data_IF_434521793931
#
_entry.id   IF_434521793931
#
_cell.length_a   1.000
_cell.length_b   1.000
_cell.length_c   1.000
_cell.angle_alpha   90.00
_cell.angle_beta   90.00
_cell.angle_gamma   90.00
#
_symmetry.space_group_name_H-M   'P 1'
#
loop_
_entity.id
_entity.type
_entity.pdbx_description
1 polymer ?
#
# COMPACT_ATOMS: atom_id res chain seq x y z
N UNK A 1 13.45 -7.76 -4.46
CA UNK A 1 12.30 -8.07 -5.09
C UNK A 1 11.45 -9.11 -4.77
N UNK A 2 10.30 -9.20 -4.35
CA UNK A 2 9.76 -10.41 -4.13
C UNK A 2 9.29 -10.91 -5.39
N UNK A 3 9.20 -12.20 -5.91
CA UNK A 3 8.44 -13.44 -6.48
C UNK A 3 6.86 -13.29 -6.20
N UNK A 4 5.89 -13.46 -7.29
CA UNK A 4 4.92 -13.33 -7.07
C UNK A 4 4.36 -14.73 -5.92
N UNK A 5 5.29 -16.15 -5.62
CA UNK A 5 4.66 -16.90 -4.75
C UNK A 5 5.37 -16.41 -3.60
N UNK A 6 6.38 -15.85 -3.57
CA UNK A 6 7.27 -15.25 -1.92
C UNK A 6 5.70 -14.34 -1.26
N UNK A 7 5.32 -13.53 -2.34
CA UNK A 7 4.25 -12.32 -2.07
C UNK A 7 3.12 -13.44 -1.18
N UNK A 8 2.68 -14.48 -1.96
CA UNK A 8 1.69 -14.84 -1.99
C UNK A 8 1.85 -15.76 -0.38
N UNK A 9 2.96 -17.03 -0.41
CA UNK A 9 3.06 -17.38 0.97
C UNK A 9 3.56 -16.09 2.01
N UNK A 10 3.94 -14.92 2.01
CA UNK A 10 4.15 -14.25 2.85
C UNK A 10 2.49 -13.93 3.33
N UNK A 11 1.69 -13.08 2.28
CA UNK A 11 0.37 -12.99 2.82
C UNK A 11 -0.43 -14.03 3.61
N UNK A 12 -0.42 -15.53 3.58
CA UNK A 12 -0.89 -16.39 4.34
C UNK A 12 -0.24 -16.50 5.78
N UNK A 13 0.96 -16.28 5.91
CA UNK A 13 1.45 -16.32 6.87
C UNK A 13 0.95 -14.88 8.25
N UNK A 14 1.20 -13.91 7.22
CA UNK A 14 0.24 -12.70 7.51
C UNK A 14 -1.50 -13.26 8.29
N UNK A 15 -2.28 -13.64 7.79
CA UNK A 15 -2.92 -14.30 8.10
C UNK A 15 -3.27 -15.48 9.40
N UNK A 16 -2.56 -15.87 9.11
CA UNK A 16 -2.07 -17.44 10.43
C UNK A 16 -1.50 -16.54 11.53
N UNK A 17 -0.90 -15.72 11.35
CA UNK A 17 -0.26 -14.28 12.74
C UNK A 17 0.45 -14.58 13.47
N UNK A 18 1.59 -16.10 13.14
CA UNK A 18 2.71 -16.33 13.95
C UNK A 18 3.76 -15.45 13.11
N UNK A 19 3.57 -14.18 13.06
CA UNK A 19 4.69 -13.31 12.35
C UNK A 19 6.34 -13.38 12.75
N UNK A 20 7.17 -13.88 12.45
CA UNK A 20 8.78 -13.74 12.04
C UNK A 20 8.83 -12.67 12.03
N UNK A 21 10.48 -12.21 12.54
CA UNK A 21 10.58 -10.46 12.17
C UNK A 21 11.41 -10.57 10.70
N UNK A 22 11.47 -12.09 10.40
CA UNK A 22 11.67 -12.02 8.94
C UNK A 22 10.49 -11.68 7.76
N UNK A 23 9.55 -12.29 8.51
CA UNK A 23 8.10 -11.79 7.68
C UNK A 23 8.05 -10.37 7.76
N UNK A 24 7.83 -9.67 8.82
CA UNK A 24 7.63 -8.28 8.94
C UNK A 24 8.69 -7.77 8.11
N UNK A 25 10.20 -8.18 8.01
CA UNK A 25 10.97 -7.40 7.02
C UNK A 25 10.54 -7.36 5.85
N UNK A 26 10.21 -8.50 5.43
CA UNK A 26 9.39 -8.65 3.76
C UNK A 26 8.50 -8.01 3.18
N UNK A 27 7.62 -7.87 4.77
CA UNK A 27 6.49 -7.21 4.55
C UNK A 27 6.72 -5.93 4.39
N UNK A 28 7.84 -4.79 5.13
CA UNK A 28 8.39 -4.00 4.73
C UNK A 28 8.91 -3.59 3.42
N UNK A 29 9.55 -4.68 2.77
CA UNK A 29 10.10 -4.89 1.76
C UNK A 29 9.15 -4.50 0.10
N UNK A 30 8.07 -5.17 0.58
CA UNK A 30 6.73 -5.07 -0.60
C UNK A 30 6.47 -3.97 0.02
N UNK A 31 6.24 -3.39 0.91
CA UNK A 31 5.72 -1.77 0.94
C UNK A 31 6.25 -1.12 0.18
N UNK A 32 7.53 -1.03 0.15
CA UNK A 32 8.42 -0.12 0.00
C UNK A 32 8.74 -0.66 -1.70
N UNK A 33 8.15 -1.24 -2.01
CA UNK A 33 8.15 -1.60 -3.55
C UNK A 33 7.36 -0.77 -4.37
N UNK A 34 6.16 -0.13 -3.67
CA UNK A 34 5.01 1.03 -4.04
C UNK A 34 5.56 1.61 -4.37
N UNK A 35 6.77 2.67 -3.62
CA UNK A 35 7.29 3.78 -3.66
C UNK A 35 7.63 4.80 -5.31
N UNK A 36 7.79 3.35 -6.12
CA UNK A 36 7.83 4.03 -7.58
C UNK A 36 6.58 4.78 -7.83
N UNK A 37 5.72 3.77 -7.63
CA UNK A 37 4.63 3.84 -8.35
C UNK A 37 3.70 5.15 -7.42
N UNK A 38 4.06 5.23 -6.56
CA UNK A 38 3.84 6.25 -5.43
C UNK A 38 4.05 7.71 -6.23
N UNK A 39 5.27 7.99 -6.63
CA UNK A 39 5.84 9.25 -6.81
C UNK A 39 5.46 9.33 -8.47
N UNK A 40 5.30 8.82 -9.17
CA UNK A 40 5.04 8.47 -10.36
C UNK A 40 3.22 9.43 -10.25
N UNK A 41 2.26 8.18 -9.41
CA UNK A 41 1.07 8.77 -9.06
C UNK A 41 1.08 10.19 -8.42
N UNK A 42 1.81 10.37 -7.52
CA UNK A 42 1.95 12.09 -6.96
C UNK A 42 2.32 12.78 -8.01
N UNK A 43 3.65 12.97 -8.85
CA UNK A 43 3.93 13.81 -9.78
C UNK A 43 2.96 14.00 -10.81
N UNK A 44 2.29 12.99 -11.13
CA UNK A 44 0.37 13.02 -11.80
C UNK A 44 -0.30 13.91 -11.64
N UNK A 45 -1.07 13.74 -10.01
CA UNK A 45 -1.52 14.22 -9.54
C UNK A 45 -1.19 15.87 -9.17
N UNK A 46 -0.01 15.99 -8.91
CA UNK A 46 0.51 17.28 -8.71
C UNK A 46 0.34 18.10 -10.46
N UNK A 47 0.49 17.35 -10.63
CA UNK A 47 0.51 18.33 -12.51
C UNK A 47 -0.94 18.42 -13.03
N UNK A 48 -1.69 17.66 -12.34
CA UNK A 48 -3.30 17.94 -12.79
C UNK A 48 -3.85 18.74 -12.63
N UNK A 49 -3.90 18.97 -11.14
CA UNK A 49 -4.35 19.61 -10.04
C UNK A 49 -3.78 20.89 -9.44
N UNK A 50 -4.48 21.87 -9.23
CA UNK A 50 -4.06 23.03 -8.54
C UNK A 50 -3.55 22.95 -7.35
N UNK A 51 -3.87 22.08 -6.53
CA UNK A 51 -3.85 21.23 -5.13
C UNK A 51 -2.97 20.65 -4.73
N UNK A 52 -1.95 20.87 -3.66
CA UNK A 52 -0.63 20.16 -3.18
C UNK A 52 -1.46 18.67 -3.35
N UNK A 53 -0.89 17.63 -3.35
CA UNK A 53 -1.52 16.31 -3.19
C UNK A 53 -0.90 15.84 -1.61
N UNK A 54 -1.12 15.12 -1.06
CA UNK A 54 -0.75 14.54 0.23
C UNK A 54 -0.25 12.59 -0.06
N UNK A 55 0.68 12.85 0.36
CA UNK A 55 0.83 11.03 0.66
C UNK A 55 0.69 10.10 1.75
N UNK A 56 0.43 9.24 1.80
CA UNK A 56 0.07 8.14 2.71
C UNK A 56 0.91 6.36 2.18
N UNK A 57 1.69 5.58 2.86
CA UNK A 57 1.41 4.52 2.49
C UNK A 57 1.15 3.99 3.74
N UNK A 58 0.23 3.09 3.57
CA UNK A 58 -0.33 2.07 4.81
C UNK A 58 0.79 1.75 5.82
N UNK A 59 0.29 1.46 7.06
CA UNK A 59 1.49 0.59 8.01
C UNK A 59 1.16 -0.88 7.73
N UNK A 60 2.64 -1.42 7.78
CA UNK A 60 2.46 -3.03 8.09
C UNK A 60 1.56 -3.48 9.17
N UNK A 61 1.20 -2.87 10.02
CA UNK A 61 -0.22 -3.01 10.77
C UNK A 61 -1.20 -2.91 10.20
N UNK A 62 -1.72 -2.00 9.49
CA UNK A 62 -3.17 -1.67 8.66
C UNK A 62 -2.87 -2.62 7.86
N UNK A 63 -1.83 -2.85 6.95
CA UNK A 63 -1.81 -4.31 5.78
C UNK A 63 -2.27 -5.90 6.53
N UNK A 64 -1.83 -5.73 8.04
CA UNK A 64 -1.97 -7.12 8.68
C UNK A 64 -3.50 -7.33 9.01
N UNK A 65 -3.90 -5.94 9.72
CA UNK A 65 -5.38 -5.81 9.93
C UNK A 65 -6.31 -6.10 8.86
N UNK A 66 -5.81 -5.50 7.66
CA UNK A 66 -6.71 -5.61 6.66
C UNK A 66 -6.71 -6.99 5.65
N UNK A 67 -5.62 -7.95 5.95
CA UNK A 67 -5.75 -9.16 5.02
C UNK A 67 -6.70 -10.00 6.29
N UNK A 68 -6.41 -9.65 7.70
CA UNK A 68 -7.33 -10.53 8.28
C UNK A 68 -8.59 -10.40 8.14
N UNK A 69 -9.13 -9.18 7.70
CA UNK A 69 -10.53 -8.50 8.06
C UNK A 69 -10.98 -9.03 6.79
N UNK A 70 -10.36 -8.82 5.51
CA UNK A 70 -10.93 -9.30 4.43
C UNK A 70 -10.90 -10.17 3.65
N UNK A 71 -10.33 -11.17 3.97
CA UNK A 71 -9.94 -12.85 3.35
C UNK A 71 -9.44 -12.80 1.90
N UNK A 72 -8.93 -11.55 1.82
CA UNK A 72 -7.95 -11.08 0.29
C UNK A 72 -6.53 -11.73 0.71
N UNK A 73 -5.63 -11.54 -1.18
CA UNK A 73 -4.66 -12.22 -0.82
C UNK A 73 -3.61 -10.69 -0.48
N UNK A 74 -2.44 -11.06 -0.07
CA UNK A 74 -1.85 -9.80 -0.29
C UNK A 74 -1.52 -8.83 -1.57
N UNK A 75 -1.28 -9.69 -2.46
CA UNK A 75 -1.07 -8.87 -3.71
C UNK A 75 -2.23 -8.21 -4.76
N UNK A 76 -3.61 -8.52 -3.62
CA UNK A 76 -5.10 -7.77 -4.08
C UNK A 76 -5.26 -6.78 -3.52
N UNK A 77 -4.44 -6.26 -2.50
CA UNK A 77 -4.45 -5.06 -1.64
C UNK A 77 -4.00 -4.01 -2.53
N UNK A 78 -4.60 -2.73 -2.77
CA UNK A 78 -4.54 -1.92 -3.89
C UNK A 78 -4.05 -0.47 -3.64
N UNK A 79 -4.27 -0.67 -1.97
CA UNK A 79 -4.31 0.93 -1.19
C UNK A 79 -3.24 0.85 -0.09
N UNK A 80 -1.99 0.09 -0.87
CA UNK A 80 -0.57 0.20 -0.16
C UNK A 80 -0.22 1.30 0.21
N UNK A 81 -0.30 1.97 -1.13
CA UNK A 81 0.42 3.66 -0.93
C UNK A 81 -0.64 4.53 -2.01
N UNK A 82 -0.94 5.66 -1.48
CA UNK A 82 -2.10 6.00 -2.04
C UNK A 82 -1.53 7.83 -1.60
N UNK A 83 -2.44 8.68 -2.81
CA UNK A 83 -2.17 10.16 -2.77
C UNK A 83 -3.63 11.10 -2.12
N UNK A 84 -3.56 11.42 -1.43
CA UNK A 84 -5.43 12.11 -1.22
C UNK A 84 -5.05 13.85 -1.74
N UNK A 85 -5.55 14.27 -2.36
CA UNK A 85 -6.03 15.53 -3.17
C UNK A 85 -7.24 15.77 -2.48
N UNK A 86 -6.83 17.13 -1.63
CA UNK A 86 -7.88 18.26 -0.98
C UNK A 86 -8.35 19.43 -1.87
N UNK A 87 -9.61 19.20 -2.51
CA UNK A 87 -10.18 20.46 -3.06
C UNK A 87 -11.61 21.63 -2.54
N UNK A 88 -11.38 22.58 -2.76
CA UNK A 88 -12.13 23.35 -2.77
C UNK A 88 -13.80 23.28 -2.62
N UNK A 89 -14.14 22.73 -3.58
CA UNK A 89 -15.76 22.58 -4.06
C UNK A 89 -16.11 20.79 -5.23
N UNK A 90 -17.08 20.65 -4.87
CA UNK A 90 -18.16 19.76 -5.95
C UNK A 90 -17.18 20.26 -7.49
N UNK A 91 -17.31 21.37 -7.91
CA UNK A 91 -16.54 21.47 -8.97
C UNK A 91 -15.13 21.21 -9.60
N UNK A 92 -14.83 20.91 -8.74
CA UNK A 92 -12.89 20.50 -8.43
C UNK A 92 -12.51 18.69 -8.50
N UNK A 93 -13.65 18.38 -8.18
CA UNK A 93 -13.65 16.64 -7.59
C UNK A 93 -13.72 16.03 -8.84
#
# INVERSE_FOLDING_TARGET
>A
MLSKNQIDKLGERVKAGNLTDQDLRSLDEYRRSFAMAYDVAFSVSRSFTKQEPTGRFKSNNSIVEKLRRESIRLAQIQDVAGCRIVVSGMSDQ
#
